data_IF_407754755350
#
_entry.id   IF_407754755350
#
_cell.length_a   1.000
_cell.length_b   1.000
_cell.length_c   1.000
_cell.angle_alpha   90.00
_cell.angle_beta   90.00
_cell.angle_gamma   90.00
#
_symmetry.space_group_name_H-M   'P 1'
#
loop_
_entity.id
_entity.type
_entity.pdbx_description
1 polymer ?
#
# COMPACT_ATOMS: atom_id res chain seq x y z
N UNK A 1 8.36 -7.61 8.06
CA UNK A 1 7.08 -7.20 7.00
C UNK A 1 7.04 -8.74 6.33
N UNK A 2 5.59 -8.74 5.78
CA UNK A 2 5.74 -9.97 4.83
C UNK A 2 5.03 -9.39 3.54
N UNK A 3 5.59 -10.03 2.41
CA UNK A 3 5.36 -9.76 0.88
C UNK A 3 4.63 -10.99 0.50
N UNK A 4 3.63 -10.52 0.03
CA UNK A 4 2.90 -11.63 -1.24
C UNK A 4 3.05 -11.21 -2.39
N UNK A 5 3.66 -11.89 -3.48
CA UNK A 5 3.94 -11.85 -4.72
C UNK A 5 3.27 -12.93 -5.68
N UNK A 6 2.24 -13.16 -6.11
CA UNK A 6 1.42 -13.91 -6.68
C UNK A 6 0.62 -15.04 -5.14
N UNK A 7 1.54 -16.38 -5.23
CA UNK A 7 1.41 -17.52 -4.43
C UNK A 7 2.87 -17.35 -3.86
N UNK A 8 3.66 -16.47 -3.91
CA UNK A 8 4.85 -16.68 -3.12
C UNK A 8 5.06 -15.69 -2.25
N UNK A 9 4.77 -16.35 -0.80
CA UNK A 9 5.37 -15.39 0.67
C UNK A 9 6.64 -15.02 1.34
N UNK A 10 6.62 -13.84 1.11
CA UNK A 10 8.28 -13.71 1.43
C UNK A 10 8.36 -12.96 2.92
N UNK A 11 8.65 -13.38 4.03
CA UNK A 11 9.39 -12.75 5.46
C UNK A 11 10.37 -12.00 5.18
N UNK A 12 9.99 -10.45 4.83
CA UNK A 12 10.96 -9.78 4.86
C UNK A 12 11.93 -9.51 5.91
N UNK A 13 13.00 -9.59 6.14
CA UNK A 13 14.06 -8.63 7.31
C UNK A 13 14.59 -7.54 6.51
N UNK A 14 15.21 -6.40 7.33
CA UNK A 14 15.98 -5.23 7.07
C UNK A 14 16.66 -5.53 5.77
N UNK A 15 16.82 -5.04 5.04
CA UNK A 15 17.66 -4.82 3.97
C UNK A 15 17.07 -5.42 2.62
N UNK A 16 16.27 -6.17 2.94
CA UNK A 16 15.56 -7.31 2.40
C UNK A 16 14.86 -6.38 0.65
N UNK A 17 15.63 -6.62 -0.38
CA UNK A 17 14.68 -6.17 -1.36
C UNK A 17 14.05 -7.27 -2.79
N UNK A 18 12.28 -6.79 -2.49
CA UNK A 18 11.51 -7.55 -3.34
C UNK A 18 10.70 -6.92 -4.29
N UNK A 19 10.66 -7.53 -5.70
CA UNK A 19 10.55 -7.10 -6.79
C UNK A 19 9.56 -7.43 -7.20
N UNK A 20 8.27 -6.43 -7.57
CA UNK A 20 6.69 -6.72 -7.63
C UNK A 20 6.47 -6.27 -8.95
N UNK A 21 6.41 -7.47 -10.17
CA UNK A 21 6.09 -7.25 -11.25
C UNK A 21 4.89 -6.08 -12.11
N UNK A 22 4.37 -5.72 -12.61
CA UNK A 22 3.32 -5.17 -12.68
C UNK A 22 2.37 -6.29 -13.44
N UNK A 23 0.99 -6.53 -13.37
CA UNK A 23 0.12 -7.88 -13.49
C UNK A 23 0.41 -8.71 -13.15
N UNK A 24 1.08 -9.13 -12.05
CA UNK A 24 1.10 -9.70 -11.17
C UNK A 24 0.28 -9.40 -9.72
N UNK A 25 -0.81 -9.96 -9.00
CA UNK A 25 -1.15 -9.60 -8.07
C UNK A 25 -0.16 -9.55 -6.72
N UNK A 26 0.43 -8.62 -6.03
CA UNK A 26 1.26 -8.48 -4.94
C UNK A 26 0.47 -7.58 -3.75
N UNK A 27 0.70 -7.74 -2.47
CA UNK A 27 -0.07 -6.95 -1.40
C UNK A 27 1.64 -6.85 -0.42
N UNK A 28 1.24 -6.52 0.57
CA UNK A 28 2.35 -6.46 1.99
C UNK A 28 1.45 -6.29 3.27
N UNK A 29 2.06 -6.48 4.19
CA UNK A 29 1.39 -6.54 5.78
C UNK A 29 2.76 -6.15 6.81
N UNK A 30 2.55 -5.30 7.36
CA UNK A 30 3.04 -4.52 8.52
C UNK A 30 2.74 -6.31 9.63
N UNK A 31 3.85 -6.61 10.36
CA UNK A 31 3.57 -7.49 11.04
C UNK A 31 4.11 -7.51 12.57
N UNK A 32 4.62 -5.77 12.45
CA UNK A 32 5.00 -5.00 14.03
C UNK A 32 4.18 -3.86 13.75
N UNK A 33 4.34 -2.82 15.28
CA UNK A 33 3.43 -2.03 15.37
C UNK A 33 4.45 -0.89 14.36
N UNK A 34 5.56 -0.88 14.14
CA UNK A 34 6.38 -0.22 13.50
C UNK A 34 7.40 -0.47 12.42
N UNK A 35 6.67 -0.35 10.91
CA UNK A 35 7.70 -0.78 9.86
C UNK A 35 7.86 0.38 9.02
N UNK A 36 9.07 0.23 8.16
CA UNK A 36 9.22 1.15 7.08
C UNK A 36 9.78 0.86 5.94
N UNK A 37 9.47 1.08 4.78
CA UNK A 37 10.20 0.07 3.67
C UNK A 37 10.07 1.65 2.35
N UNK A 38 11.04 1.37 1.58
CA UNK A 38 11.52 2.21 0.46
C UNK A 38 10.70 1.43 -0.51
N UNK A 39 9.73 2.55 -1.19
CA UNK A 39 8.98 2.04 -2.38
C UNK A 39 9.32 2.92 -3.50
N UNK A 40 9.68 2.16 -4.63
CA UNK A 40 10.28 2.49 -5.80
C UNK A 40 8.94 1.62 -6.54
N UNK A 41 8.67 2.81 -7.65
CA UNK A 41 7.51 2.29 -8.99
C UNK A 41 7.73 3.32 -9.96
N UNK A 42 7.73 1.80 -11.24
CA UNK A 42 7.96 2.24 -12.74
C UNK A 42 6.76 1.54 -13.08
N UNK A 43 6.99 2.55 -14.40
CA UNK A 43 6.61 3.76 -14.28
C UNK A 43 6.19 4.81 -13.20
N UNK A 44 6.31 6.36 -13.36
CA UNK A 44 6.06 7.31 -12.88
C UNK A 44 4.70 7.32 -12.53
N UNK A 45 4.03 8.02 -11.59
CA UNK A 45 2.09 8.05 -10.99
C UNK A 45 1.91 7.49 -10.25
N UNK A 46 2.16 6.53 -9.49
CA UNK A 46 1.75 5.82 -8.00
C UNK A 46 1.53 6.68 -7.40
N UNK A 47 2.58 8.03 -6.65
CA UNK A 47 2.47 9.17 -6.16
C UNK A 47 0.77 9.71 -6.01
N UNK A 48 0.28 9.47 -7.36
CA UNK A 48 -0.99 10.87 -7.68
C UNK A 48 -1.66 10.15 -7.06
N UNK A 49 -2.56 8.93 -6.74
CA UNK A 49 -3.10 7.97 -7.19
C UNK A 49 -3.08 7.94 -4.57
N UNK A 50 -1.96 8.25 -4.53
CA UNK A 50 -1.62 8.25 -2.86
C UNK A 50 -1.71 9.56 -2.55
N UNK A 51 -1.48 10.73 -2.76
CA UNK A 51 -2.02 12.30 -3.04
C UNK A 51 -3.39 12.00 -3.26
N UNK A 52 -4.34 11.49 -4.24
CA UNK A 52 -5.99 11.83 -4.32
C UNK A 52 -6.50 11.07 -3.13
N UNK A 53 -5.58 10.10 -2.79
CA UNK A 53 -6.53 9.06 -1.65
C UNK A 53 -6.38 9.78 -0.03
N UNK A 54 -5.10 10.13 0.06
CA UNK A 54 -4.64 11.06 1.52
C UNK A 54 -4.96 12.20 1.77
N UNK A 55 -4.76 12.61 3.01
CA UNK A 55 -5.27 13.94 3.61
C UNK A 55 -3.87 14.44 3.86
N UNK A 56 -3.32 15.82 3.56
CA UNK A 56 -1.82 16.51 4.49
C UNK A 56 -2.02 15.81 6.02
N UNK A 57 -1.02 15.18 6.20
CA UNK A 57 -0.04 15.17 7.76
C UNK A 57 -0.57 16.00 8.35
N UNK A 58 -0.69 16.66 9.39
CA UNK A 58 -0.18 18.09 10.20
C UNK A 58 0.56 17.41 10.88
N UNK A 59 1.31 18.44 11.77
CA UNK A 59 2.51 18.79 12.50
C UNK A 59 3.02 17.38 13.83
N UNK A 60 1.78 17.26 14.05
CA UNK A 60 1.41 16.17 15.04
C UNK A 60 0.58 14.58 14.22
N UNK A 61 1.80 13.87 14.16
CA UNK A 61 0.88 12.32 13.33
C UNK A 61 -0.28 11.93 14.46
N UNK A 62 -1.06 12.30 14.14
CA UNK A 62 -2.90 11.41 14.84
C UNK A 62 -2.29 9.89 14.66
N UNK A 63 -2.99 9.34 16.28
CA UNK A 63 -3.05 8.17 16.51
C UNK A 63 -3.74 7.19 15.15
N UNK A 64 -3.54 6.05 15.09
CA UNK A 64 -3.94 5.10 13.48
C UNK A 64 -5.42 4.86 14.41
N UNK A 65 -6.32 5.09 12.98
CA UNK A 65 -7.56 4.87 13.38
C UNK A 65 -7.50 3.06 13.96
N UNK A 66 -8.45 3.22 14.82
CA UNK A 66 -9.14 1.98 15.65
C UNK A 66 -9.72 1.37 14.51
N UNK A 67 -9.39 -0.12 14.75
CA UNK A 67 -9.97 -1.06 13.39
C UNK A 67 -9.64 -1.38 11.51
N UNK A 68 -10.37 -1.96 10.88
CA UNK A 68 -10.56 -1.42 9.54
C UNK A 68 -11.27 -0.45 9.27
N UNK A 69 -10.83 -0.03 7.87
CA UNK A 69 -11.40 1.20 7.24
C UNK A 69 -13.25 0.56 7.43
N UNK A 70 -14.20 1.80 7.22
CA UNK A 70 -15.21 2.16 6.64
C UNK A 70 -15.84 1.28 5.13
N UNK A 71 -17.43 0.51 5.19
CA UNK A 71 -17.36 0.10 3.58
C UNK A 71 -17.13 1.21 2.85
N UNK A 72 -17.33 2.26 3.22
CA UNK A 72 -17.20 3.68 2.11
C UNK A 72 -16.06 3.40 1.39
N UNK A 73 -15.11 3.87 2.99
CA UNK A 73 -13.69 4.27 2.75
C UNK A 73 -12.79 3.05 1.48
N UNK A 74 -13.47 1.78 1.71
CA UNK A 74 -13.35 0.89 1.25
C UNK A 74 -13.32 1.07 -0.31
N UNK A 75 -14.91 1.18 -0.62
CA UNK A 75 -15.22 1.85 -2.12
C UNK A 75 -15.00 2.80 -2.39
N UNK A 76 -14.18 4.04 -1.86
CA UNK A 76 -13.88 5.42 -2.23
C UNK A 76 -12.21 4.68 -3.17
N UNK A 77 -11.58 3.93 -2.01
CA UNK A 77 -10.00 3.60 -2.23
C UNK A 77 -10.23 2.64 -3.54
N UNK A 78 -11.76 1.89 -3.99
CA UNK A 78 -11.19 0.95 -5.04
C UNK A 78 -11.91 1.88 -6.31
N UNK A 79 -12.84 3.05 -6.19
CA UNK A 79 -13.06 3.54 -6.91
C UNK A 79 -11.69 4.58 -7.92
N UNK A 80 -10.85 5.01 -7.01
CA UNK A 80 -9.54 5.84 -7.12
C UNK A 80 -8.77 4.94 -7.57
N UNK A 81 -8.87 4.21 -7.39
CA UNK A 81 -7.74 3.00 -7.76
C UNK A 81 -7.82 2.96 -8.68
N UNK A 82 -9.14 2.09 -9.48
CA UNK A 82 -9.22 2.27 -10.43
C UNK A 82 -9.10 3.45 -11.44
N UNK A 83 -9.13 4.49 -11.29
CA UNK A 83 -8.80 5.34 -12.23
C UNK A 83 -7.02 5.54 -12.48
N UNK A 84 -6.33 5.31 -11.36
CA UNK A 84 -4.73 5.17 -11.90
C UNK A 84 -4.14 3.74 -12.55
N UNK A 85 -5.72 2.81 -12.89
CA UNK A 85 -5.21 1.21 -13.01
C UNK A 85 -4.76 0.49 -12.04
N UNK A 86 -4.93 0.32 -10.89
CA UNK A 86 -4.84 -0.25 -10.14
C UNK A 86 -5.89 -1.34 -9.88
N UNK A 87 -5.93 -2.29 -9.97
CA UNK A 87 -6.78 -3.24 -10.18
C UNK A 87 -6.90 -3.98 -8.34
N UNK A 88 -7.78 -3.67 -7.30
CA UNK A 88 -8.17 -4.39 -6.04
C UNK A 88 -9.35 -5.28 -6.07
N UNK A 89 -8.72 -6.97 -5.75
CA UNK A 89 -9.55 -7.74 -6.25
C UNK A 89 -9.34 -8.75 -4.65
#
# INVERSE_FOLDING_TARGET
MTFCIDKTVIHAVPGTYVYAPKGIKHTFKANTETSKVLLTVYPSGFEQFVNELSEPVPEQLPLAPDGPPSPEAIHALISIAAKYGIEMK
#
